data_IF_933403048325
#
_entry.id   IF_933403048325
#
_cell.length_a   1.000
_cell.length_b   1.000
_cell.length_c   1.000
_cell.angle_alpha   90.00
_cell.angle_beta   90.00
_cell.angle_gamma   90.00
#
_symmetry.space_group_name_H-M   'P 1'
#
loop_
_entity.id
_entity.type
_entity.pdbx_description
1 polymer ?
#
# COMPACT_ATOMS: atom_id res chain seq x y z
N UNK A 1 2.63 8.38 7.98
CA UNK A 1 3.47 8.26 9.16
C UNK A 1 4.86 9.21 8.56
N UNK A 2 5.32 8.79 7.23
CA UNK A 2 7.05 9.68 7.54
C UNK A 2 6.52 11.29 7.77
N UNK A 3 5.91 11.79 7.15
CA UNK A 3 4.93 13.16 7.26
C UNK A 3 5.19 13.61 8.89
N UNK A 4 4.54 13.13 9.29
CA UNK A 4 4.74 13.31 10.81
C UNK A 4 6.14 13.09 11.45
N UNK A 5 7.01 11.90 11.07
CA UNK A 5 8.23 11.98 11.60
C UNK A 5 8.90 13.12 11.34
N UNK A 6 8.78 13.52 10.11
CA UNK A 6 9.55 14.92 9.55
C UNK A 6 9.18 16.09 10.37
N UNK A 7 8.09 16.19 10.64
CA UNK A 7 7.09 17.41 11.35
C UNK A 7 7.65 17.19 12.57
N UNK A 8 8.10 15.94 13.40
CA UNK A 8 8.28 15.42 14.74
C UNK A 8 9.53 16.16 15.17
N UNK A 9 10.68 15.99 13.99
CA UNK A 9 12.12 16.09 13.66
C UNK A 9 12.40 17.68 13.68
N UNK A 10 11.79 18.12 12.33
CA UNK A 10 12.35 19.03 12.51
C UNK A 10 11.83 20.75 12.95
N UNK A 11 10.30 20.67 13.64
CA UNK A 11 9.90 21.51 14.79
C UNK A 11 10.67 21.05 16.20
N UNK A 12 11.74 20.27 16.66
CA UNK A 12 11.92 19.74 17.55
C UNK A 12 11.34 19.46 18.61
N UNK A 13 10.04 18.50 18.14
CA UNK A 13 9.22 18.23 19.38
C UNK A 13 10.04 16.59 19.75
N UNK A 14 9.74 17.24 21.41
CA UNK A 14 10.29 16.10 22.31
C UNK A 14 9.66 14.43 22.65
N UNK A 15 9.02 14.34 21.46
CA UNK A 15 7.72 13.40 21.12
C UNK A 15 8.41 12.11 20.18
N UNK A 16 8.52 10.73 20.63
CA UNK A 16 8.82 9.54 19.88
C UNK A 16 7.87 8.87 19.33
N UNK A 17 7.81 8.60 18.10
CA UNK A 17 7.15 8.14 17.19
C UNK A 17 7.32 6.60 17.10
N UNK A 18 6.21 5.70 17.91
CA UNK A 18 6.11 4.38 17.87
C UNK A 18 5.37 3.94 16.83
N UNK A 19 5.71 3.51 15.52
CA UNK A 19 5.41 2.42 14.74
C UNK A 19 4.62 1.26 14.83
N UNK A 20 3.41 1.05 14.36
CA UNK A 20 2.70 -0.42 14.76
C UNK A 20 2.47 -0.70 13.15
N UNK A 21 2.67 -2.03 12.92
CA UNK A 21 1.91 -3.02 11.91
C UNK A 21 0.83 -2.80 11.85
N UNK A 22 0.60 -2.96 9.94
CA UNK A 22 -1.41 -2.79 9.56
C UNK A 22 -1.53 -4.10 10.14
N UNK A 23 -2.35 -3.67 10.93
CA UNK A 23 -3.44 -4.71 11.37
C UNK A 23 -4.60 -5.25 10.31
N UNK A 24 -5.00 -6.57 9.99
CA UNK A 24 -5.76 -6.89 8.68
C UNK A 24 -6.40 -8.14 8.96
N UNK A 25 -7.90 -8.05 8.63
CA UNK A 25 -8.39 -8.81 9.09
C UNK A 25 -8.15 -10.29 8.41
N UNK A 26 -9.03 -11.26 8.51
CA UNK A 26 -8.94 -12.86 8.51
C UNK A 26 -8.52 -12.85 7.23
N UNK A 27 -8.90 -12.06 6.16
CA UNK A 27 -8.71 -12.54 4.87
C UNK A 27 -7.88 -11.60 3.83
N UNK A 28 -6.88 -10.94 4.84
CA UNK A 28 -5.96 -10.03 4.34
C UNK A 28 -6.46 -8.37 4.35
N UNK A 29 -7.06 -8.09 4.38
CA UNK A 29 -7.83 -6.69 3.97
C UNK A 29 -7.11 -5.83 5.34
N UNK A 30 -6.92 -4.87 5.00
CA UNK A 30 -6.37 -3.83 6.19
C UNK A 30 -7.31 -3.26 7.04
N UNK A 31 -7.34 -3.38 8.10
CA UNK A 31 -8.26 -2.90 8.97
C UNK A 31 -9.03 -1.60 8.55
N UNK A 32 -9.93 -1.38 8.43
CA UNK A 32 -10.46 0.27 8.32
C UNK A 32 -12.10 0.67 8.84
N UNK A 33 -12.44 1.58 9.17
CA UNK A 33 -13.76 1.81 9.29
C UNK A 33 -14.24 1.77 8.49
N UNK A 34 -13.90 2.48 6.95
CA UNK A 34 -14.64 2.50 5.49
C UNK A 34 -15.12 1.24 5.16
N UNK A 35 -14.29 -0.17 5.63
CA UNK A 35 -14.73 -1.58 5.37
C UNK A 35 -16.08 -1.58 5.72
N UNK A 36 -16.85 -1.09 6.62
CA UNK A 36 -17.83 -1.08 6.87
C UNK A 36 -18.98 -0.27 5.79
N UNK A 37 -18.63 0.15 4.85
CA UNK A 37 -19.55 0.83 3.43
C UNK A 37 -19.37 -0.04 2.55
N UNK A 38 -18.89 -1.62 2.82
CA UNK A 38 -18.54 -2.33 1.34
C UNK A 38 -19.61 -2.98 0.97
N UNK A 39 -20.46 -3.60 0.59
CA UNK A 39 -21.43 -4.21 0.17
C UNK A 39 -20.23 -6.04 0.28
N UNK A 40 -21.23 -7.00 0.48
CA UNK A 40 -20.31 -7.82 0.63
C UNK A 40 -19.62 -8.44 -0.75
N UNK A 41 -20.17 -8.43 -2.21
CA UNK A 41 -19.34 -8.22 -3.01
C UNK A 41 -18.13 -7.17 -2.94
N UNK A 42 -18.34 -6.37 -2.77
CA UNK A 42 -17.29 -5.18 -3.11
C UNK A 42 -16.09 -5.61 -1.33
N UNK A 43 -16.62 -6.28 -0.88
CA UNK A 43 -15.95 -7.18 0.20
C UNK A 43 -14.66 -8.05 -0.11
N UNK A 44 -15.29 -8.51 -1.05
CA UNK A 44 -14.60 -9.71 -2.01
C UNK A 44 -13.64 -9.18 -2.45
N UNK A 45 -13.85 -8.44 -3.52
CA UNK A 45 -12.74 -7.54 -4.42
C UNK A 45 -11.96 -6.37 -3.35
N UNK A 46 -12.18 -6.00 -2.64
CA UNK A 46 -11.11 -5.49 -1.66
C UNK A 46 -9.90 -6.35 -1.58
N UNK A 47 -10.01 -7.22 -1.58
CA UNK A 47 -9.28 -8.80 -0.94
C UNK A 47 -8.19 -8.23 -1.97
N UNK A 48 -8.07 -7.51 -3.64
CA UNK A 48 -7.05 -7.87 -4.71
C UNK A 48 -6.02 -6.96 -3.94
N UNK A 49 -6.04 -5.77 -3.28
CA UNK A 49 -5.19 -4.99 -2.88
C UNK A 49 -4.23 -5.57 -2.07
N UNK A 50 -4.63 -6.24 -0.64
CA UNK A 50 -3.43 -7.07 -0.53
C UNK A 50 -2.97 -8.17 -0.88
N UNK A 51 -3.75 -8.93 -2.27
CA UNK A 51 -3.09 -10.17 -2.77
C UNK A 51 -1.92 -9.38 -3.92
N UNK A 52 -2.39 -8.32 -4.50
CA UNK A 52 -1.70 -7.16 -5.20
C UNK A 52 -0.31 -7.25 -4.54
N UNK A 53 -0.52 -6.00 -3.44
CA UNK A 53 1.06 -6.21 -2.50
C UNK A 53 1.35 -7.23 -2.00
N UNK A 54 1.20 -8.40 -1.68
CA UNK A 54 1.51 -9.58 -1.70
C UNK A 54 2.20 -10.34 -2.85
N UNK A 55 1.99 -10.05 -4.46
CA UNK A 55 2.51 -10.46 -5.24
C UNK A 55 3.57 -9.42 -5.97
N UNK A 56 3.54 -8.18 -5.38
CA UNK A 56 4.81 -6.89 -5.40
C UNK A 56 5.43 -7.60 -4.73
N UNK A 57 5.66 -7.87 -3.09
CA UNK A 57 6.49 -8.51 -2.09
C UNK A 57 7.04 -9.96 -2.77
N UNK A 58 6.42 -10.82 -3.25
CA UNK A 58 7.27 -11.66 -4.20
C UNK A 58 7.82 -11.72 -5.11
N UNK A 59 7.34 -10.57 -6.17
CA UNK A 59 8.40 -10.47 -7.10
C UNK A 59 9.79 -10.04 -6.49
N UNK A 60 9.60 -9.08 -5.37
CA UNK A 60 11.09 -7.97 -4.97
C UNK A 60 11.67 -9.34 -4.11
N UNK A 61 10.97 -10.50 -3.64
CA UNK A 61 11.85 -11.60 -2.99
C UNK A 61 12.56 -12.64 -3.82
N UNK A 62 11.53 -12.64 -5.08
CA UNK A 62 12.56 -13.11 -6.34
C UNK A 62 13.73 -12.97 -6.92
N UNK A 63 13.94 -11.38 -6.47
CA UNK A 63 15.16 -10.66 -7.44
C UNK A 63 14.72 -9.15 -8.21
N UNK A 64 13.22 -9.35 -8.13
CA UNK A 64 13.29 -8.14 -9.13
C UNK A 64 13.36 -6.79 -8.48
N UNK A 65 13.59 -5.49 -8.90
CA UNK A 65 14.06 -4.61 -8.34
C UNK A 65 13.26 -3.06 -9.03
N UNK A 66 13.04 -3.09 -10.30
CA UNK A 66 12.74 -2.41 -10.86
C UNK A 66 11.19 -1.58 -10.63
N UNK A 67 10.91 -0.71 -10.11
CA UNK A 67 9.74 -0.19 -9.78
C UNK A 67 8.63 -0.51 -10.66
N UNK A 68 8.86 -0.51 -11.71
CA UNK A 68 7.61 -0.29 -13.01
C UNK A 68 6.90 -1.84 -13.10
N UNK A 69 7.98 -2.52 -12.44
CA UNK A 69 7.33 -4.56 -12.92
C UNK A 69 6.84 -4.91 -11.54
N UNK A 70 7.23 -3.82 -9.95
CA UNK A 70 6.70 -4.33 -9.28
C UNK A 70 5.26 -3.93 -9.15
N UNK A 71 5.10 -2.61 -9.30
CA UNK A 71 3.78 -1.94 -9.43
C UNK A 71 3.08 -2.61 -10.50
N UNK A 72 3.51 -3.28 -11.82
CA UNK A 72 2.65 -3.59 -12.47
C UNK A 72 2.12 -5.00 -11.96
N UNK A 73 2.84 -5.72 -10.74
CA UNK A 73 2.24 -6.93 -9.92
C UNK A 73 1.29 -6.64 -9.57
N UNK A 74 2.08 -5.61 -8.61
CA UNK A 74 0.62 -4.91 -7.59
C UNK A 74 -0.89 -4.62 -8.13
N UNK A 75 -0.46 -4.17 -9.52
CA UNK A 75 -1.79 -3.55 -10.55
C UNK A 75 -2.55 -4.82 -11.04
N UNK A 76 -1.68 -5.84 -11.43
CA UNK A 76 -2.80 -6.86 -11.83
C UNK A 76 -4.07 -7.80 -11.42
N UNK A 77 -3.50 -8.23 -9.63
CA UNK A 77 -4.65 -8.53 -9.13
C UNK A 77 -5.74 -7.40 -9.06
N UNK A 78 -5.73 -5.87 -8.92
CA UNK A 78 -6.34 -5.02 -8.78
C UNK A 78 -7.55 -4.99 -9.86
N UNK A 79 -6.45 -4.87 -11.05
CA UNK A 79 -7.45 -4.43 -12.50
C UNK A 79 -8.37 -5.76 -12.90
N UNK A 80 -8.29 -6.77 -12.33
CA UNK A 80 -8.89 -8.42 -12.47
C UNK A 80 -9.70 -8.47 -11.40
N UNK A 81 -10.27 -7.26 -10.56
CA UNK A 81 -11.20 -7.50 -9.26
C UNK A 81 -12.26 -6.55 -10.05
N UNK A 82 -13.81 -7.25 -10.08
CA UNK A 82 -14.69 -6.56 -10.19
C UNK A 82 -15.22 -5.19 -9.38
N UNK A 83 -15.64 -4.18 -9.69
CA UNK A 83 -15.94 -2.95 -9.14
C UNK A 83 -14.83 -2.17 -8.39
N UNK A 84 -13.99 -2.44 -8.64
CA UNK A 84 -12.76 -1.72 -8.86
C UNK A 84 -11.79 -0.67 -9.50
N UNK A 85 -11.43 0.59 -8.71
CA UNK A 85 -10.73 1.36 -9.76
C UNK A 85 -9.52 1.97 -9.01
N UNK A 86 -8.91 1.86 -9.64
CA UNK A 86 -7.16 2.37 -9.11
C UNK A 86 -7.29 3.37 -9.33
N UNK A 87 -6.99 4.24 -7.98
CA UNK A 87 -6.63 5.97 -8.22
C UNK A 87 -5.42 6.25 -8.13
N UNK A 88 -4.24 5.30 -7.67
CA UNK A 88 -3.02 5.02 -7.81
C UNK A 88 -2.19 3.56 -7.16
N UNK A 89 -1.24 3.35 -7.91
CA UNK A 89 -0.24 2.02 -7.15
C UNK A 89 0.89 2.93 -7.41
N UNK A 90 2.04 3.23 -6.17
CA UNK A 90 3.28 3.94 -6.68
C UNK A 90 4.35 3.63 -5.99
N UNK A 91 5.38 3.28 -6.26
CA UNK A 91 6.78 2.69 -5.51
C UNK A 91 7.66 3.88 -5.22
N UNK A 92 7.43 4.49 -4.04
CA UNK A 92 8.33 5.93 -3.48
C UNK A 92 9.33 5.33 -2.23
N UNK A 93 10.35 5.96 -2.05
CA UNK A 93 11.33 6.25 -0.90
C UNK A 93 10.22 6.01 0.17
N UNK A 94 10.88 5.11 1.28
CA UNK A 94 10.37 5.00 2.22
C UNK A 94 10.47 6.43 3.48
N UNK A 95 11.65 7.06 2.95
CA UNK A 95 11.45 8.03 4.23
C UNK A 95 11.09 9.54 3.62
N UNK A 96 11.43 9.81 1.98
CA UNK A 96 11.61 10.95 1.97
C UNK A 96 9.85 11.26 0.58
N UNK A 97 9.36 9.76 0.18
CA UNK A 97 8.54 9.62 -0.07
C UNK A 97 8.51 10.21 -2.05
N UNK A 98 9.72 10.25 -2.24
CA UNK A 98 10.08 10.72 -3.69
C UNK A 98 10.19 9.34 -4.97
N UNK A 99 9.51 9.93 -5.88
CA UNK A 99 9.87 8.87 -7.02
C UNK A 99 10.83 7.45 -6.78
N UNK A 100 10.64 6.53 -7.17
CA UNK A 100 12.04 5.90 -7.62
C UNK A 100 11.66 4.50 -8.76
N UNK A 101 13.05 4.68 -9.32
CA UNK A 101 12.92 3.24 -10.40
C UNK A 101 13.23 2.15 -10.09
N UNK A 102 14.17 2.23 -9.05
CA UNK A 102 14.68 1.13 -8.77
C UNK A 102 14.92 1.01 -7.04
N UNK A 103 14.57 -0.35 -6.30
CA UNK A 103 14.43 -0.04 -4.84
C UNK A 103 16.08 -0.45 -4.44
N UNK A 104 16.74 0.04 -4.14
CA UNK A 104 18.27 0.23 -3.69
C UNK A 104 18.02 0.34 -1.97
N UNK A 105 16.80 0.64 -1.35
CA UNK A 105 16.84 1.34 -0.59
C UNK A 105 15.35 1.12 0.15
N UNK A 106 14.81 0.83 1.16
CA UNK A 106 13.49 0.47 1.77
C UNK A 106 12.24 1.61 0.85
N UNK A 107 11.67 1.14 0.26
CA UNK A 107 10.82 1.66 -0.54
C UNK A 107 9.73 1.48 -0.11
N UNK A 108 8.05 2.25 -0.29
CA UNK A 108 6.60 1.81 0.06
C UNK A 108 6.19 1.99 -0.89
N UNK A 109 5.54 0.62 -1.42
CA UNK A 109 4.55 0.45 -1.97
C UNK A 109 3.36 0.66 -2.08
N UNK A 110 2.69 2.16 -2.16
CA UNK A 110 1.46 2.45 -1.63
C UNK A 110 0.48 2.40 -2.80
N UNK A 111 -0.85 1.57 -2.38
CA UNK A 111 -1.89 1.80 -3.06
C UNK A 111 -3.06 3.05 -2.50
N UNK A 112 -4.12 3.50 -3.71
CA UNK A 112 -5.42 3.99 -3.09
C UNK A 112 -6.29 3.79 -4.51
N UNK A 113 -7.37 2.91 -3.79
CA UNK A 113 -8.15 2.05 -5.08
C UNK A 113 -9.78 2.66 -4.34
N UNK A 114 -10.38 2.99 -5.51
CA UNK A 114 -12.16 2.91 -5.27
C UNK A 114 -12.13 1.27 -5.43
N UNK A 115 -13.37 0.92 -4.42
CA UNK A 115 -14.13 -0.31 -4.29
C UNK A 115 -15.53 0.24 -4.25
N UNK A 116 -16.43 0.07 -5.34
CA UNK A 116 -17.72 0.90 -5.54
C UNK A 116 -17.24 2.55 -5.87
N UNK A 117 -18.07 3.16 -4.47
CA UNK A 117 -17.84 4.53 -4.14
C UNK A 117 -16.72 4.98 -2.77
N UNK A 118 -16.47 3.65 -2.17
CA UNK A 118 -15.70 3.66 -1.08
C UNK A 118 -14.16 3.63 -1.52
N UNK A 119 -13.42 4.75 -1.30
CA UNK A 119 -11.53 4.62 -1.59
C UNK A 119 -10.85 4.10 -0.06
N UNK A 120 -10.08 3.02 -0.58
CA UNK A 120 -9.52 2.41 0.13
C UNK A 120 -7.92 3.09 0.08
N UNK A 121 -7.07 2.40 1.14
CA UNK A 121 -5.83 2.54 1.06
C UNK A 121 -4.99 1.29 1.49
N UNK A 122 -4.08 0.90 1.13
CA UNK A 122 -3.14 0.10 1.84
C UNK A 122 -1.57 0.27 1.38
N UNK A 123 -0.51 0.03 1.84
CA UNK A 123 1.10 -0.03 1.57
C UNK A 123 1.67 -1.16 2.08
N UNK A 124 2.77 -0.92 1.55
CA UNK A 124 3.64 -2.54 2.31
C UNK A 124 5.07 -1.66 1.93
N UNK A 125 6.09 -1.54 2.63
CA UNK A 125 7.45 -1.53 2.74
C UNK A 125 8.08 -2.86 1.61
N UNK A 126 9.62 -2.47 1.22
CA UNK A 126 9.95 -3.19 0.22
C UNK A 126 11.49 -2.80 0.28
N UNK A 127 12.14 -3.51 1.14
CA UNK A 127 13.77 -3.23 1.48
C UNK A 127 13.60 -3.89 2.64
#
# INVERSE_FOLDING_TARGET
LAIIRRMVRDLDFAIEIASVPIVREPDGVAMSSRNAYLSPDQRRAARSLSTGLAAAAAAFAAGERRAAALVAAARAPIDAAADTRIDYVELRDAEELTPVTHVERPAVLALAVFVGTTRLIDNRVLG
#
